data_IF_867774626252
#
_entry.id   IF_867774626252
#
_cell.length_a   1.000
_cell.length_b   1.000
_cell.length_c   1.000
_cell.angle_alpha   90.00
_cell.angle_beta   90.00
_cell.angle_gamma   90.00
#
_symmetry.space_group_name_H-M   'P 1'
#
loop_
_entity.id
_entity.type
_entity.pdbx_description
1 polymer ?
#
# COMPACT_ATOMS: atom_id res chain seq x y z
N UNK A 1 -9.40 18.32 21.69
CA UNK A 1 -9.67 17.25 21.17
C UNK A 1 -8.48 16.77 20.47
N UNK A 2 -7.93 15.60 19.69
CA UNK A 2 -6.26 15.20 19.58
C UNK A 2 -6.76 15.66 17.55
N UNK A 3 -6.33 16.63 16.97
CA UNK A 3 -6.50 16.77 15.70
C UNK A 3 -5.97 16.05 14.85
N UNK A 4 -6.89 15.51 14.17
CA UNK A 4 -6.57 14.50 13.07
C UNK A 4 -5.42 14.76 12.01
N UNK A 5 -4.24 13.90 12.65
CA UNK A 5 -2.62 14.03 11.64
C UNK A 5 -2.84 13.61 10.37
N UNK A 6 -2.65 15.07 9.82
CA UNK A 6 -2.31 15.23 8.62
C UNK A 6 -1.19 14.24 8.07
N UNK A 7 -1.87 13.56 6.87
CA UNK A 7 -0.66 11.86 6.19
C UNK A 7 0.37 12.90 5.61
N UNK A 8 2.17 12.71 5.98
CA UNK A 8 3.23 13.35 5.86
C UNK A 8 3.99 12.18 4.67
N UNK A 9 4.15 13.03 3.52
CA UNK A 9 4.99 12.24 2.32
C UNK A 9 6.45 11.42 2.90
N UNK A 10 6.73 10.56 3.09
CA UNK A 10 8.21 10.36 2.92
C UNK A 10 8.30 9.62 1.30
N UNK A 11 9.48 9.65 0.90
CA UNK A 11 10.08 9.78 -0.16
C UNK A 11 10.57 8.47 -0.84
N UNK A 12 10.84 7.72 0.40
CA UNK A 12 11.18 6.06 0.32
C UNK A 12 11.68 5.65 1.30
N UNK A 13 11.57 3.91 1.50
CA UNK A 13 11.71 3.53 2.40
C UNK A 13 13.27 3.20 2.36
N UNK A 14 13.73 2.96 3.74
CA UNK A 14 15.21 2.69 4.00
C UNK A 14 15.74 1.62 3.46
N UNK A 15 16.69 1.87 3.24
CA UNK A 15 17.55 0.19 2.80
C UNK A 15 18.08 -0.59 3.69
N UNK A 16 18.03 0.24 5.43
CA UNK A 16 18.06 -0.85 6.12
C UNK A 16 17.15 -0.18 7.15
N UNK A 17 16.27 -1.03 7.89
CA UNK A 17 15.75 -0.51 8.86
C UNK A 17 16.44 -0.75 10.02
N UNK A 18 17.55 -1.42 10.64
CA UNK A 18 18.06 -1.29 11.54
C UNK A 18 19.25 -1.29 11.20
N UNK A 19 19.82 -0.47 12.65
CA UNK A 19 21.50 0.35 12.77
C UNK A 19 22.23 -0.16 14.22
N UNK A 20 22.78 -0.91 14.40
CA UNK A 20 23.67 -1.22 16.03
C UNK A 20 25.08 -0.94 15.61
N UNK A 21 25.78 -0.47 16.89
CA UNK A 21 26.97 -0.17 17.41
C UNK A 21 27.58 -1.49 17.07
N UNK A 22 28.85 -1.39 16.55
CA UNK A 22 29.62 -3.05 16.14
C UNK A 22 30.11 -3.55 17.72
N UNK A 23 29.93 -4.55 17.83
CA UNK A 23 30.85 -5.77 18.75
C UNK A 23 29.52 -5.65 20.07
N UNK A 24 28.78 -5.14 19.68
CA UNK A 24 27.55 -5.40 21.06
C UNK A 24 26.33 -6.44 20.68
N UNK A 25 25.91 -7.57 20.95
CA UNK A 25 24.93 -8.50 20.88
C UNK A 25 23.12 -7.53 20.92
N UNK A 26 22.34 -8.39 20.00
CA UNK A 26 20.74 -7.74 20.06
C UNK A 26 20.53 -7.84 21.04
N UNK A 27 20.70 -8.60 22.04
CA UNK A 27 20.23 -8.79 23.43
C UNK A 27 20.58 -8.19 24.20
N UNK A 28 21.55 -7.41 24.26
CA UNK A 28 21.82 -6.75 24.80
C UNK A 28 22.29 -4.97 25.29
N UNK A 29 21.46 -4.73 24.35
CA UNK A 29 21.77 -3.34 23.99
C UNK A 29 20.09 -2.68 23.73
N UNK A 30 20.03 -1.48 24.31
CA UNK A 30 19.32 -1.05 24.30
C UNK A 30 18.60 0.13 22.84
N UNK A 31 17.19 0.17 22.67
CA UNK A 31 17.18 0.55 21.27
C UNK A 31 16.28 1.68 21.16
N UNK A 32 16.35 2.68 20.47
CA UNK A 32 15.86 3.85 19.93
C UNK A 32 14.85 4.02 18.70
N UNK A 33 13.44 4.12 18.03
CA UNK A 33 12.79 3.77 17.39
C UNK A 33 12.94 5.18 16.54
N UNK A 34 13.83 5.52 15.36
CA UNK A 34 13.35 6.73 14.45
C UNK A 34 11.81 6.54 13.93
N UNK A 35 11.11 7.58 13.72
CA UNK A 35 9.99 7.31 12.71
C UNK A 35 10.25 7.58 11.72
N UNK A 36 9.64 7.04 10.10
CA UNK A 36 9.76 6.92 8.86
C UNK A 36 9.66 8.45 8.23
N UNK A 37 9.07 9.45 9.03
CA UNK A 37 8.68 10.50 8.72
C UNK A 37 9.79 11.66 9.31
N UNK A 38 10.58 10.87 10.56
CA UNK A 38 11.69 11.33 10.65
C UNK A 38 13.31 11.19 10.35
N UNK A 39 13.13 10.00 9.72
CA UNK A 39 13.79 9.61 8.70
C UNK A 39 14.02 10.53 7.57
N UNK A 40 12.76 10.39 6.78
CA UNK A 40 12.64 11.92 5.71
C UNK A 40 12.89 12.76 5.84
N UNK A 41 12.99 13.57 7.06
CA UNK A 41 13.27 15.04 7.41
C UNK A 41 14.71 15.52 7.37
N UNK A 42 15.22 14.31 8.10
CA UNK A 42 16.86 14.14 8.40
C UNK A 42 17.40 13.71 6.87
N UNK A 43 16.67 13.26 5.80
CA UNK A 43 16.76 13.14 4.70
C UNK A 43 17.05 14.06 4.04
N UNK A 44 16.04 14.68 3.86
CA UNK A 44 15.60 16.53 2.89
C UNK A 44 16.92 16.99 3.55
N UNK A 45 16.58 17.59 4.81
CA UNK A 45 17.52 18.48 5.65
C UNK A 45 18.90 18.53 5.92
N UNK A 46 19.39 17.32 5.85
CA UNK A 46 20.47 16.63 6.25
C UNK A 46 21.29 16.20 5.71
N UNK A 47 20.78 15.26 4.63
CA UNK A 47 21.50 14.66 4.03
C UNK A 47 21.28 15.55 2.37
N UNK A 48 20.28 15.88 2.23
CA UNK A 48 20.32 16.44 0.55
C UNK A 48 20.38 18.06 0.80
N UNK A 49 20.34 18.82 2.01
CA UNK A 49 21.14 19.98 1.90
C UNK A 49 19.48 21.13 1.71
N UNK A 50 18.65 20.80 2.14
CA UNK A 50 17.36 21.70 1.45
C UNK A 50 17.33 22.36 2.36
N UNK A 51 16.72 23.80 2.30
CA UNK A 51 16.13 24.86 3.39
C UNK A 51 14.99 23.98 3.43
N UNK A 52 14.81 24.83 5.02
CA UNK A 52 13.17 24.17 5.64
C UNK A 52 11.65 24.26 5.23
N UNK A 53 12.30 25.64 4.02
CA UNK A 53 10.93 25.73 3.56
C UNK A 53 10.49 24.84 2.36
N UNK A 54 11.48 24.09 1.55
CA UNK A 54 11.32 23.56 0.52
C UNK A 54 11.42 21.83 0.98
N UNK A 55 11.74 21.62 2.06
CA UNK A 55 11.63 20.28 2.95
C UNK A 55 10.14 20.18 3.08
N UNK A 56 9.31 21.16 3.95
CA UNK A 56 8.07 20.67 4.31
C UNK A 56 6.97 20.97 3.41
N UNK A 57 7.25 22.08 2.37
CA UNK A 57 6.33 21.53 0.92
C UNK A 57 6.62 20.13 0.31
N UNK A 58 7.70 19.06 0.31
CA UNK A 58 8.19 17.83 0.16
C UNK A 58 7.06 17.21 0.84
N UNK A 59 7.28 17.14 2.22
CA UNK A 59 6.30 16.23 3.30
C UNK A 59 4.89 16.58 3.23
N UNK A 60 4.10 17.74 2.35
CA UNK A 60 3.23 17.69 2.38
C UNK A 60 2.76 18.46 3.77
N UNK A 61 3.98 19.11 4.89
CA UNK A 61 3.50 19.66 6.13
C UNK A 61 3.84 20.95 6.18
N UNK A 62 2.89 22.13 7.51
CA UNK A 62 3.64 22.81 7.50
C UNK A 62 5.02 23.42 7.68
N UNK A 63 5.92 24.65 7.52
CA UNK A 63 6.97 24.56 7.84
C UNK A 63 7.42 25.02 9.36
N UNK A 64 6.63 24.65 10.30
CA UNK A 64 6.25 24.80 12.00
C UNK A 64 6.27 23.27 12.24
N UNK A 65 5.58 22.43 11.46
CA UNK A 65 5.45 20.96 11.77
C UNK A 65 6.95 20.33 11.26
N UNK A 66 7.24 20.64 10.02
CA UNK A 66 8.36 20.15 9.60
C UNK A 66 10.16 20.74 10.54
N UNK A 67 9.85 21.81 10.90
CA UNK A 67 10.91 22.18 11.77
C UNK A 67 10.21 21.13 13.86
N UNK A 68 9.68 21.09 14.03
CA UNK A 68 9.76 20.08 15.42
C UNK A 68 9.81 18.58 14.92
N UNK A 69 9.41 18.13 13.75
CA UNK A 69 9.44 16.82 13.14
C UNK A 69 11.56 16.47 13.10
N UNK A 70 12.09 17.11 12.25
CA UNK A 70 13.74 17.56 12.36
C UNK A 70 14.08 17.26 13.89
N UNK A 71 13.73 18.28 14.64
CA UNK A 71 14.14 18.68 15.85
C UNK A 71 14.33 16.90 17.11
N UNK A 72 12.99 16.42 16.51
CA UNK A 72 12.50 14.85 17.41
C UNK A 72 13.48 14.27 16.38
N UNK A 73 13.58 14.08 15.58
CA UNK A 73 14.23 13.06 14.36
C UNK A 73 16.12 12.83 14.81
N UNK A 74 16.63 14.49 14.46
CA UNK A 74 17.95 14.63 15.18
C UNK A 74 18.60 14.10 16.67
N UNK A 75 16.78 14.49 18.00
CA UNK A 75 17.36 14.37 18.69
C UNK A 75 17.59 13.12 19.03
N UNK A 76 16.44 12.32 18.61
CA UNK A 76 16.41 10.91 18.51
C UNK A 76 18.12 9.66 18.25
N UNK A 77 18.53 10.18 17.08
CA UNK A 77 19.76 10.21 16.64
C UNK A 77 20.88 10.02 17.31
N UNK A 78 21.14 11.97 17.53
CA UNK A 78 22.00 12.27 18.61
C UNK A 78 21.93 10.93 20.07
N UNK A 79 20.68 10.59 20.51
CA UNK A 79 20.50 10.01 21.91
C UNK A 79 21.16 8.52 21.38
N UNK A 80 21.14 7.53 20.92
CA UNK A 80 21.55 6.48 20.32
C UNK A 80 22.68 6.79 19.90
N UNK A 81 23.10 7.96 19.02
CA UNK A 81 25.11 8.10 18.64
C UNK A 81 25.93 8.32 20.54
N UNK A 82 25.32 8.74 21.15
CA UNK A 82 26.16 8.67 22.14
C UNK A 82 25.48 8.28 23.69
N UNK A 83 24.53 7.70 23.50
CA UNK A 83 24.40 6.34 24.63
C UNK A 83 24.96 5.20 23.84
N UNK A 84 24.96 4.75 22.69
CA UNK A 84 25.47 3.92 21.97
C UNK A 84 24.47 3.19 21.74
N UNK A 85 22.85 3.13 21.52
CA UNK A 85 22.01 2.56 21.22
C UNK A 85 21.80 1.59 20.07
N UNK A 86 21.02 1.22 19.94
CA UNK A 86 20.80 0.56 18.49
C UNK A 86 19.42 1.30 17.61
N UNK A 87 19.25 1.74 16.45
CA UNK A 87 18.52 2.78 15.88
C UNK A 87 17.39 1.68 15.11
N UNK A 88 16.03 1.40 15.20
CA UNK A 88 15.47 0.97 14.58
C UNK A 88 14.56 1.90 13.77
N UNK A 89 14.25 2.23 12.53
CA UNK A 89 13.46 2.90 12.16
C UNK A 89 12.09 2.02 11.50
N UNK A 90 10.78 2.43 12.10
CA UNK A 90 9.70 2.36 12.06
C UNK A 90 8.58 3.25 12.99
N UNK A 91 7.22 2.84 11.65
CA UNK A 91 6.17 3.99 12.52
C UNK A 91 6.02 5.23 11.73
N UNK A 92 5.61 5.97 12.45
CA UNK A 92 5.07 7.53 11.80
C UNK A 92 3.86 7.13 10.95
N UNK A 93 3.16 8.77 11.01
CA UNK A 93 2.15 9.16 10.23
C UNK A 93 2.42 9.58 8.73
N UNK A 94 2.39 8.39 8.22
CA UNK A 94 3.09 8.51 6.52
C UNK A 94 2.17 8.02 5.53
N UNK A 95 2.15 8.92 4.55
CA UNK A 95 1.39 8.55 3.36
C UNK A 95 2.61 7.92 2.41
N UNK A 96 3.20 7.20 1.89
CA UNK A 96 4.33 7.03 1.15
C UNK A 96 4.35 7.07 -0.01
N UNK A 97 5.31 7.89 -0.53
CA UNK A 97 5.37 8.01 -1.87
C UNK A 97 6.68 7.18 -2.17
N UNK A 98 5.67 6.18 -3.05
CA UNK A 98 6.67 5.24 -3.68
C UNK A 98 8.09 5.97 -4.33
N UNK A 99 8.49 4.56 -3.51
CA UNK A 99 10.19 5.56 -4.86
C UNK A 99 10.13 4.78 -6.12
N UNK A 100 10.23 5.57 -7.02
CA UNK A 100 10.41 5.04 -8.06
C UNK A 100 11.97 4.10 -8.30
N UNK A 101 11.97 3.03 -8.74
CA UNK A 101 12.84 2.16 -8.76
C UNK A 101 13.16 0.70 -8.95
N UNK A 102 11.84 0.53 -9.43
CA UNK A 102 11.19 -0.52 -9.99
C UNK A 102 10.81 0.07 -11.34
N UNK A 103 10.97 0.91 -12.69
CA UNK A 103 10.08 1.78 -13.79
C UNK A 103 8.66 1.41 -13.34
N UNK A 104 8.05 2.36 -12.52
CA UNK A 104 6.62 2.86 -13.32
C UNK A 104 6.69 3.92 -13.49
N UNK A 105 6.31 4.24 -15.29
CA UNK A 105 7.39 5.44 -15.48
C UNK A 105 6.28 6.80 -14.98
N UNK A 106 7.30 7.84 -14.46
CA UNK A 106 6.77 8.97 -13.68
C UNK A 106 6.21 9.34 -15.38
N UNK A 107 4.78 10.20 -15.16
CA UNK A 107 4.00 10.50 -16.35
C UNK A 107 3.06 9.91 -16.61
N UNK A 108 2.00 10.55 -15.67
CA UNK A 108 0.17 10.09 -15.65
C UNK A 108 -0.04 8.95 -17.13
N UNK A 109 -1.21 8.28 -16.02
CA UNK A 109 -1.65 6.87 -16.70
C UNK A 109 -1.40 5.33 -17.09
N UNK A 110 -1.23 5.47 -15.71
CA UNK A 110 -1.26 3.82 -15.08
C UNK A 110 -1.95 3.62 -14.01
N UNK A 111 -2.89 2.69 -13.93
CA UNK A 111 -3.47 2.03 -12.45
C UNK A 111 -3.20 1.07 -12.30
N UNK A 112 -3.45 0.61 -11.16
CA UNK A 112 -2.70 -0.91 -10.02
C UNK A 112 -4.27 -1.36 -10.10
N UNK A 113 -4.24 -2.13 -10.87
CA UNK A 113 -5.29 -3.23 -10.96
C UNK A 113 -4.85 -4.52 -10.11
N UNK A 114 -6.45 -5.01 -9.03
CA UNK A 114 -6.57 -6.08 -8.38
C UNK A 114 -7.15 -7.30 -8.61
N UNK A 115 -6.50 -8.09 -9.20
CA UNK A 115 -7.24 -9.61 -9.11
C UNK A 115 -7.55 -10.89 -7.88
N UNK A 116 -8.42 -11.08 -8.08
CA UNK A 116 -8.73 -12.23 -6.66
C UNK A 116 -8.26 -13.21 -7.25
N UNK A 117 -7.33 -13.95 -6.80
CA UNK A 117 -6.87 -15.10 -7.57
C UNK A 117 -6.17 -16.44 -6.48
N UNK A 118 -6.60 -17.72 -7.38
CA UNK A 118 -6.90 -18.98 -6.90
C UNK A 118 -4.64 -18.84 -6.61
N UNK A 119 -4.43 -19.56 -5.36
CA UNK A 119 -2.64 -20.33 -4.91
C UNK A 119 -2.35 -21.06 -6.03
N UNK A 120 -1.57 -20.63 -7.02
CA UNK A 120 -0.06 -19.43 -6.68
C UNK A 120 -0.36 -18.17 -6.49
N UNK A 121 -0.80 -17.95 -7.44
CA UNK A 121 -1.30 -16.52 -8.05
C UNK A 121 -0.67 -16.25 -8.90
N UNK A 122 -0.03 -15.04 -9.58
CA UNK A 122 0.06 -14.79 -11.09
C UNK A 122 -0.73 -15.16 -12.30
N UNK A 123 -0.06 -14.57 -13.26
CA UNK A 123 -1.15 -14.45 -14.65
C UNK A 123 -1.54 -15.56 -15.06
N UNK A 124 -1.13 -16.96 -14.82
CA UNK A 124 -1.58 -18.09 -15.15
C UNK A 124 -2.40 -18.77 -14.18
N UNK A 125 -2.72 -18.11 -12.68
CA UNK A 125 -3.64 -18.40 -11.87
C UNK A 125 -5.21 -18.21 -12.51
N UNK A 126 -5.83 -18.98 -11.93
CA UNK A 126 -7.32 -18.67 -12.06
C UNK A 126 -8.24 -17.91 -11.14
N UNK A 127 -8.94 -17.04 -11.80
CA UNK A 127 -9.32 -15.71 -10.78
C UNK A 127 -10.22 -16.01 -9.93
N UNK A 128 -10.30 -15.69 -8.83
CA UNK A 128 -11.60 -15.97 -7.52
C UNK A 128 -12.59 -15.85 -7.73
N UNK A 129 -13.95 -16.46 -7.39
CA UNK A 129 -15.11 -15.92 -7.91
C UNK A 129 -15.60 -15.31 -7.04
N UNK A 130 -15.33 -15.69 -5.71
CA UNK A 130 -15.57 -14.84 -4.61
C UNK A 130 -14.54 -13.67 -3.47
N UNK A 131 -15.05 -12.65 -3.86
CA UNK A 131 -14.00 -11.38 -3.10
C UNK A 131 -14.00 -12.24 -1.58
N UNK A 132 -14.95 -12.50 -0.59
CA UNK A 132 -14.51 -12.22 0.37
C UNK A 132 -14.12 -13.65 1.58
N UNK A 133 -13.66 -14.65 0.41
CA UNK A 133 -13.11 -15.96 0.69
C UNK A 133 -11.49 -16.16 0.10
N UNK A 134 -11.37 -15.18 -0.55
CA UNK A 134 -9.99 -14.95 -1.76
C UNK A 134 -8.71 -15.09 -0.49
N UNK A 135 -7.95 -16.21 -0.74
CA UNK A 135 -6.66 -16.01 0.29
C UNK A 135 -5.21 -15.20 -0.32
N UNK A 136 -5.58 -14.46 -1.50
CA UNK A 136 -4.51 -13.90 -1.99
C UNK A 136 -4.65 -13.07 -3.16
N UNK A 137 -4.15 -11.65 -3.71
CA UNK A 137 -4.77 -11.08 -4.72
C UNK A 137 -3.42 -11.21 -5.92
N UNK A 138 -3.57 -11.39 -6.65
CA UNK A 138 -2.56 -10.78 -8.09
C UNK A 138 -2.69 -9.40 -8.56
N UNK A 139 -1.61 -8.70 -8.04
CA UNK A 139 -1.74 -7.28 -8.51
C UNK A 139 -0.74 -7.29 -9.65
N UNK A 140 -1.19 -5.94 -11.00
CA UNK A 140 -0.31 -5.68 -11.77
C UNK A 140 -0.62 -4.17 -12.01
N UNK A 141 0.07 -3.43 -12.57
CA UNK A 141 0.09 -2.62 -13.04
C UNK A 141 0.11 -2.08 -14.22
N UNK A 142 -1.20 -1.43 -14.91
CA UNK A 142 -1.56 -1.43 -16.36
C UNK A 142 -1.68 -0.19 -17.11
N UNK A 143 -0.75 0.25 -17.99
CA UNK A 143 -1.08 1.75 -18.48
C UNK A 143 -0.87 1.03 -20.10
N UNK A 144 -1.13 2.24 -20.97
CA UNK A 144 -1.23 2.25 -22.67
C UNK A 144 -1.67 0.05 -22.74
N UNK A 145 -2.79 -0.28 -22.37
CA UNK A 145 -2.94 -1.71 -22.92
C UNK A 145 -2.06 -2.37 -22.91
N UNK A 146 -0.65 -2.07 -21.72
CA UNK A 146 0.05 -2.68 -20.85
C UNK A 146 0.19 -3.48 -20.14
N UNK A 147 0.16 -4.48 -19.32
CA UNK A 147 0.31 -4.96 -18.41
C UNK A 147 1.30 -5.23 -17.91
N UNK A 148 2.06 -4.51 -16.80
CA UNK A 148 3.53 -4.54 -16.20
C UNK A 148 3.69 -5.08 -14.80
N UNK A 149 4.49 -5.30 -14.08
CA UNK A 149 4.38 -5.21 -12.54
C UNK A 149 4.17 -5.80 -11.83
N UNK A 150 3.70 -7.26 -12.26
CA UNK A 150 2.84 -7.93 -11.59
C UNK A 150 3.16 -8.94 -10.21
N UNK A 151 2.78 -8.75 -8.88
CA UNK A 151 3.11 -9.13 -7.89
C UNK A 151 2.13 -9.68 -7.31
N UNK A 152 2.46 -10.62 -6.25
CA UNK A 152 1.68 -11.75 -5.57
C UNK A 152 1.61 -11.08 -3.88
N UNK A 153 0.34 -10.97 -3.39
CA UNK A 153 -0.15 -10.36 -1.85
C UNK A 153 -1.11 -11.17 -1.53
N UNK A 154 -0.46 -12.15 -0.26
CA UNK A 154 -1.61 -12.74 0.77
C UNK A 154 -2.89 -11.69 1.35
N UNK A 155 -3.65 -12.46 1.25
CA UNK A 155 -5.06 -11.21 1.69
C UNK A 155 -4.68 -11.27 3.27
N UNK A 156 -4.54 -10.51 4.24
CA UNK A 156 -4.59 -10.47 5.40
C UNK A 156 -5.81 -11.39 6.17
N UNK A 157 -5.57 -11.80 7.03
CA UNK A 157 -7.00 -13.07 7.62
C UNK A 157 -7.66 -11.89 8.15
N UNK A 158 -9.15 -12.21 7.68
CA UNK A 158 -10.54 -11.49 8.09
C UNK A 158 -10.77 -12.11 9.04
N UNK A 159 -11.28 -11.28 9.83
CA UNK A 159 -12.72 -12.24 10.86
C UNK A 159 -14.13 -11.73 9.96
N UNK A 160 -14.98 -13.56 10.16
CA UNK A 160 -16.07 -13.31 9.41
C UNK A 160 -16.77 -12.29 9.38
N UNK A 161 -17.71 -11.84 8.13
CA UNK A 161 -18.14 -10.38 8.75
C UNK A 161 -17.34 -8.79 8.71
N UNK A 162 -15.95 -9.19 8.15
CA UNK A 162 -15.31 -8.00 8.31
C UNK A 162 -15.32 -7.37 6.94
N UNK A 163 -15.95 -6.89 6.46
CA UNK A 163 -15.95 -6.70 4.55
C UNK A 163 -15.07 -4.90 4.60
N UNK A 164 -14.80 -4.16 5.72
CA UNK A 164 -14.14 -3.02 5.40
C UNK A 164 -11.76 -3.49 5.46
N UNK A 165 -12.10 -4.24 6.20
CA UNK A 165 -10.51 -4.88 6.50
C UNK A 165 -9.69 -5.26 4.64
N UNK A 166 -10.22 -5.81 3.76
CA UNK A 166 -9.80 -6.10 2.86
C UNK A 166 -9.81 -4.86 2.16
N UNK A 167 -10.96 -4.23 2.06
CA UNK A 167 -11.31 -2.74 1.12
C UNK A 167 -9.99 -2.30 1.75
N UNK A 168 -9.48 -1.76 3.00
CA UNK A 168 -8.36 -0.90 3.25
C UNK A 168 -6.91 -1.67 3.08
N UNK A 169 -6.70 -2.56 3.27
CA UNK A 169 -5.63 -3.43 2.57
C UNK A 169 -5.41 -3.10 0.89
N UNK A 170 -6.25 -3.15 0.22
CA UNK A 170 -5.95 -2.64 -1.22
C UNK A 170 -5.76 -1.22 -1.28
N UNK A 171 -6.96 -0.11 -0.72
CA UNK A 171 -6.48 0.69 -0.58
C UNK A 171 -5.21 1.34 -0.02
N UNK A 172 -4.63 0.66 0.69
CA UNK A 172 -3.28 0.81 1.42
C UNK A 172 -2.53 0.56 0.21
N UNK A 173 -2.94 -0.08 -0.19
CA UNK A 173 -1.45 -0.65 -1.30
C UNK A 173 -1.79 0.32 -2.89
N UNK A 174 -2.68 0.98 -2.56
CA UNK A 174 -2.74 2.17 -4.00
C UNK A 174 -3.54 1.42 -5.06
N UNK A 175 -4.37 0.49 -4.77
CA UNK A 175 -5.05 -0.01 -6.16
C UNK A 175 -6.23 0.47 -6.27
N UNK A 176 -6.21 0.74 -7.36
CA UNK A 176 -7.74 1.88 -7.79
C UNK A 176 -8.50 1.08 -9.12
N UNK A 177 -8.41 -0.41 -9.19
CA UNK A 177 -9.14 -1.11 -9.96
C UNK A 177 -9.03 -2.44 -9.48
N UNK A 178 -10.29 -2.82 -9.04
CA UNK A 178 -10.19 -4.59 -8.64
C UNK A 178 -11.34 -5.32 -9.73
N UNK A 179 -10.88 -6.42 -10.38
CA UNK A 179 -11.21 -7.37 -11.43
C UNK A 179 -12.35 -8.68 -10.70
N UNK A 180 -13.09 -8.19 -10.07
CA UNK A 180 -14.21 -9.57 -9.59
C UNK A 180 -15.18 -10.27 -10.01
N UNK A 181 -15.11 -11.76 -10.11
CA UNK A 181 -16.54 -12.34 -10.25
C UNK A 181 -17.32 -12.17 -9.62
N UNK A 182 -17.62 -11.91 -8.40
CA UNK A 182 -18.49 -11.98 -7.71
C UNK A 182 -18.47 -11.15 -6.37
N UNK A 183 -19.58 -10.07 -5.72
CA UNK A 183 -19.27 -9.29 -4.69
C UNK A 183 -20.61 -8.96 -4.00
N UNK A 184 -20.78 -9.01 -2.85
CA UNK A 184 -21.84 -8.27 -1.94
C UNK A 184 -21.80 -7.15 -2.34
N UNK A 185 -23.08 -5.98 -2.31
CA UNK A 185 -23.54 -4.67 -2.10
C UNK A 185 -22.60 -4.04 -1.11
N UNK A 186 -22.21 -4.69 0.23
CA UNK A 186 -21.19 -3.96 1.23
C UNK A 186 -19.86 -3.90 1.11
N UNK A 187 -19.61 -4.76 0.14
CA UNK A 187 -17.98 -5.11 -0.02
C UNK A 187 -17.80 -3.98 -1.25
N UNK A 188 -18.35 -4.15 -2.36
CA UNK A 188 -19.12 -2.95 -3.43
C UNK A 188 -18.58 -1.19 -3.06
N UNK A 189 -19.62 -1.49 -2.12
CA UNK A 189 -20.10 0.36 -1.65
C UNK A 189 -18.89 0.50 -0.91
N UNK A 190 -18.56 -0.40 0.04
CA UNK A 190 -16.94 0.12 1.00
C UNK A 190 -15.73 0.59 -0.35
N UNK A 191 -15.81 -0.56 -1.30
CA UNK A 191 -15.00 -0.08 -2.37
C UNK A 191 -14.73 1.12 -3.39
N UNK A 192 -16.28 1.46 -3.97
CA UNK A 192 -16.26 2.78 -4.29
C UNK A 192 -16.45 3.94 -3.43
N UNK A 193 -16.22 3.68 -2.08
CA UNK A 193 -15.96 4.82 -0.80
C UNK A 193 -14.23 5.00 -0.91
N UNK A 194 -14.24 3.95 -0.95
CA UNK A 194 -12.32 3.93 -0.78
C UNK A 194 -11.71 4.53 -2.28
N UNK A 195 -12.34 4.65 -3.36
CA UNK A 195 -11.88 5.04 -4.68
C UNK A 195 -11.55 4.25 -5.64
N UNK A 196 -11.75 2.68 -5.08
CA UNK A 196 -11.50 1.44 -5.83
C UNK A 196 -12.92 1.29 -7.01
N UNK A 197 -12.74 1.62 -8.46
CA UNK A 197 -13.32 1.10 -9.25
C UNK A 197 -13.26 -0.37 -9.49
N UNK A 198 -14.66 -1.04 -9.64
CA UNK A 198 -14.74 -2.59 -9.86
C UNK A 198 -15.30 -2.44 -10.87
N UNK A 199 -14.70 -4.07 -11.93
CA UNK A 199 -15.03 -4.33 -12.75
C UNK A 199 -15.22 -5.91 -12.74
N UNK A 200 -16.51 -6.32 -13.59
CA UNK A 200 -16.56 -7.63 -13.55
C UNK A 200 -15.29 -8.47 -14.29
N UNK A 201 -15.06 -9.77 -13.90
CA UNK A 201 -13.94 -10.62 -14.76
C UNK A 201 -14.38 -11.39 -15.61
N UNK A 202 -15.48 -10.87 -16.09
CA UNK A 202 -16.10 -12.09 -17.28
C UNK A 202 -15.98 -13.34 -16.96
N UNK A 203 -15.91 -13.89 -16.35
CA UNK A 203 -15.54 -15.70 -15.96
C UNK A 203 -14.13 -16.18 -17.14
N UNK A 204 -13.17 -14.73 -17.44
CA UNK A 204 -12.11 -14.98 -18.36
C UNK A 204 -11.48 -16.56 -17.24
N UNK A 205 -10.44 -17.50 -18.16
CA UNK A 205 -9.81 -18.46 -17.23
C UNK A 205 -8.86 -18.01 -16.87
N UNK A 206 -7.88 -17.20 -16.69
CA UNK A 206 -6.90 -16.87 -15.46
C UNK A 206 -7.01 -15.28 -15.76
N UNK A 207 -6.13 -14.64 -15.09
CA UNK A 207 -5.80 -13.67 -14.25
C UNK A 207 -4.90 -12.48 -15.20
N UNK A 208 -4.01 -12.89 -16.22
CA UNK A 208 -3.45 -12.60 -17.15
C UNK A 208 -4.82 -12.23 -18.41
N UNK A 209 -5.25 -13.23 -18.82
CA UNK A 209 -6.48 -12.58 -20.02
C UNK A 209 -7.65 -11.49 -19.19
N UNK A 210 -7.97 -11.77 -17.72
CA UNK A 210 -8.68 -10.83 -16.84
C UNK A 210 -7.86 -9.08 -17.14
N UNK A 211 -6.74 -9.33 -17.06
CA UNK A 211 -5.89 -8.28 -16.92
C UNK A 211 -5.94 -7.66 -18.43
N UNK A 212 -5.37 -8.21 -19.41
CA UNK A 212 -5.29 -7.96 -20.59
C UNK A 212 -7.16 -7.38 -21.45
N UNK A 213 -8.12 -8.33 -20.93
CA UNK A 213 -9.33 -7.63 -21.06
C UNK A 213 -9.44 -6.35 -20.32
N UNK A 214 -9.33 -6.06 -19.08
CA UNK A 214 -9.53 -4.83 -18.77
C UNK A 214 -8.36 -3.49 -19.18
N UNK A 215 -7.29 -3.83 -19.93
CA UNK A 215 -6.32 -3.11 -20.46
C UNK A 215 -6.80 -2.44 -21.75
N UNK A 216 -7.37 -3.28 -22.80
CA UNK A 216 -8.39 -3.53 -23.86
C UNK A 216 -9.37 -2.84 -23.63
N UNK A 217 -9.68 -2.41 -22.54
CA UNK A 217 -11.29 -1.87 -22.13
C UNK A 217 -12.58 -2.50 -22.73
N UNK A 218 -12.62 -4.25 -22.47
CA UNK A 218 -13.42 -4.94 -22.68
C UNK A 218 -14.08 -5.67 -21.91
N UNK A 219 -13.69 -5.06 -20.29
CA UNK A 219 -14.84 -5.67 -19.47
C UNK A 219 -15.92 -4.60 -18.68
N UNK A 220 -16.83 -5.05 -18.45
CA UNK A 220 -17.83 -4.06 -17.96
C UNK A 220 -17.86 -3.84 -16.45
N UNK A 221 -17.90 -2.46 -16.22
CA UNK A 221 -18.29 -1.90 -14.60
C UNK A 221 -18.94 -2.41 -14.26
N UNK A 222 -18.98 -2.90 -12.54
CA UNK A 222 -19.69 -4.01 -11.83
C UNK A 222 -20.83 -3.41 -11.03
N UNK A 223 -22.14 -3.58 -11.99
CA UNK A 223 -22.99 -2.80 -11.70
C UNK A 223 -23.86 -4.11 -10.84
N UNK A 224 -25.56 -3.58 -10.85
CA UNK A 224 -26.40 -4.06 -9.84
C UNK A 224 -26.56 -5.59 -10.59
N UNK A 225 -26.65 -6.31 -11.56
CA UNK A 225 -27.07 -7.44 -12.15
C UNK A 225 -25.88 -8.39 -11.65
N UNK A 226 -24.21 -7.67 -11.16
CA UNK A 226 -23.82 -8.69 -10.97
C UNK A 226 -23.20 -8.89 -9.19
N UNK A 227 -24.43 -8.41 -8.60
CA UNK A 227 -24.73 -8.57 -7.13
C UNK A 227 -25.05 -9.57 -6.85
N UNK A 228 -23.91 -10.31 -6.02
CA UNK A 228 -24.63 -11.72 -5.13
C UNK A 228 -26.00 -11.25 -4.36
N UNK A 229 -26.49 -11.98 -4.68
CA UNK A 229 -28.68 -12.19 -4.58
C UNK A 229 -28.52 -12.63 -3.32
N UNK A 230 -27.47 -12.85 -2.12
CA UNK A 230 -28.08 -12.95 -0.58
C UNK A 230 -28.30 -14.54 -0.81
N UNK A 231 -27.70 -14.82 -1.39
CA UNK A 231 -28.10 -16.93 -1.71
C UNK A 231 -27.12 -17.91 -0.59
N UNK A 232 -26.97 -17.77 0.56
CA UNK A 232 -25.63 -18.37 1.30
C UNK A 232 -27.01 -19.60 1.44
N UNK A 233 -26.32 -20.10 0.45
CA UNK A 233 -26.67 -22.30 0.59
C UNK A 233 -25.79 -22.58 1.04
N UNK A 234 -25.60 -23.47 2.52
CA UNK A 234 -24.82 -24.03 3.24
C UNK A 234 -24.58 -25.22 2.06
N UNK A 235 -23.72 -25.44 1.04
CA UNK A 235 -23.23 -26.69 0.54
C UNK A 235 -22.58 -27.87 1.41
N UNK A 236 -22.92 -29.10 1.83
CA UNK A 236 -22.54 -30.30 3.11
C UNK A 236 -21.29 -30.24 2.50
#
# INVERSE_FOLDING_TARGET
MPRPSHCRRVSALPKASYFKPKGVPLSDIDERVLTLDGLEALRLADYEGRNMDEAAVRMGVSRHTFGRLLRRARHCVAEALVDGLALRIEGGVCAMDAQEGETAPSGSEGVLVAVPSQEPGGLEAAPHVHFGRCSIYTLAWVKDGQVKNVTVRANAAHLPGDCSSPVQGLASMGVTVLLAGGMGVRPLQAMQAAGIAVYHNAGLPSVGACLEAFAQNRLAAFGTEHLCRGGCAPEK
#
